data_IF_576729993679
#
_entry.id   IF_576729993679
#
_cell.length_a   1.000
_cell.length_b   1.000
_cell.length_c   1.000
_cell.angle_alpha   90.00
_cell.angle_beta   90.00
_cell.angle_gamma   90.00
#
_symmetry.space_group_name_H-M   'P 1'
#
loop_
_entity.id
_entity.type
_entity.pdbx_description
1 polymer ?
#
# COMPACT_ATOMS: atom_id res chain seq x y z
N UNK A 1 -7.06 -11.88 -20.58
CA UNK A 1 -7.41 -11.70 -19.38
C UNK A 1 -5.92 -11.98 -18.64
N UNK A 2 -5.45 -10.57 -18.66
CA UNK A 2 -4.32 -10.15 -18.08
C UNK A 2 -4.17 -8.78 -17.23
N UNK A 3 -4.37 -8.37 -16.29
CA UNK A 3 -4.13 -7.70 -15.10
C UNK A 3 -3.50 -8.13 -14.26
N UNK A 4 -2.53 -8.14 -14.03
CA UNK A 4 -1.38 -8.55 -13.30
C UNK A 4 -0.05 -7.40 -12.83
N UNK A 5 0.10 -6.47 -13.58
CA UNK A 5 0.80 -5.29 -13.31
C UNK A 5 -0.12 -4.51 -12.75
N UNK A 6 -1.68 -3.91 -12.87
CA UNK A 6 -2.35 -2.88 -12.80
C UNK A 6 -2.54 -2.96 -11.00
N UNK A 7 -2.19 -4.10 -9.91
CA UNK A 7 -2.76 -4.18 -8.77
C UNK A 7 -1.26 -4.08 -8.01
N UNK A 8 -0.50 -3.20 -8.26
CA UNK A 8 0.84 -2.58 -7.29
C UNK A 8 0.90 -0.97 -7.40
N UNK A 9 0.50 -0.90 -6.51
CA UNK A 9 0.16 0.52 -6.37
C UNK A 9 1.76 0.98 -5.60
N UNK A 10 1.78 2.65 -6.18
CA UNK A 10 3.03 3.04 -5.19
C UNK A 10 2.38 3.51 -4.19
N UNK A 11 3.63 3.99 -2.88
CA UNK A 11 3.13 5.02 -2.19
C UNK A 11 2.68 5.94 -1.66
N UNK A 12 2.94 6.95 -3.00
CA UNK A 12 1.93 7.89 -3.37
C UNK A 12 0.95 7.73 -3.62
N UNK A 13 0.20 6.56 -4.37
CA UNK A 13 -0.98 6.13 -5.17
C UNK A 13 -1.64 5.82 -3.83
N UNK A 14 -1.09 5.23 -2.54
CA UNK A 14 -2.08 4.73 -1.50
C UNK A 14 -1.71 6.00 -0.57
N UNK A 15 -1.56 7.00 -0.65
CA UNK A 15 -1.27 7.94 0.24
C UNK A 15 -2.90 8.70 -0.49
N UNK A 16 -2.84 8.98 -1.49
CA UNK A 16 -3.55 9.44 -2.66
C UNK A 16 -5.13 9.00 -2.15
N UNK A 17 -5.26 7.87 -2.44
CA UNK A 17 -6.75 6.97 -2.43
C UNK A 17 -6.82 6.99 -0.45
N UNK A 18 -6.14 7.29 0.34
CA UNK A 18 -6.38 7.04 1.80
C UNK A 18 -6.57 8.09 2.13
N UNK A 19 -6.35 9.58 1.28
CA UNK A 19 -6.07 10.86 1.86
C UNK A 19 -5.11 11.31 3.22
N UNK A 20 -4.13 10.53 3.19
CA UNK A 20 -3.04 10.50 3.94
C UNK A 20 -1.43 11.09 3.27
N UNK A 21 -0.86 11.07 4.21
CA UNK A 21 0.82 11.72 3.85
C UNK A 21 1.46 10.40 3.43
N UNK A 22 2.33 10.37 2.43
CA UNK A 22 3.32 9.51 1.97
C UNK A 22 4.29 9.01 3.18
N UNK A 23 4.26 10.13 4.13
CA UNK A 23 5.23 9.31 5.38
C UNK A 23 4.53 8.50 5.87
N UNK A 24 3.11 8.67 6.35
CA UNK A 24 2.30 7.41 6.96
C UNK A 24 2.04 6.59 6.35
N UNK A 25 2.10 6.13 5.06
CA UNK A 25 2.25 5.12 4.57
C UNK A 25 3.58 4.51 4.25
N UNK A 26 4.72 4.97 5.25
CA UNK A 26 5.96 4.63 4.70
C UNK A 26 6.19 4.10 6.18
N UNK A 27 5.69 4.58 7.07
CA UNK A 27 5.69 4.26 8.55
C UNK A 27 4.62 2.89 8.92
N UNK A 28 3.45 2.89 8.18
CA UNK A 28 2.72 1.56 8.35
C UNK A 28 3.84 0.72 7.53
N UNK A 29 3.73 0.84 6.81
CA UNK A 29 4.98 -0.61 6.28
C UNK A 29 6.11 -0.47 7.16
N UNK A 30 6.68 0.56 7.42
CA UNK A 30 7.63 -0.52 8.51
C UNK A 30 7.43 -0.86 9.78
N UNK A 31 5.79 -0.20 10.39
CA UNK A 31 5.29 -0.91 11.66
C UNK A 31 4.92 -2.36 10.98
N UNK A 32 4.87 -2.93 9.85
CA UNK A 32 4.15 -4.40 9.68
C UNK A 32 2.18 -3.65 9.60
N UNK A 33 1.53 -2.53 9.46
CA UNK A 33 0.56 -2.52 9.43
C UNK A 33 -0.21 -2.39 8.09
N UNK A 34 1.09 -1.89 6.70
CA UNK A 34 0.20 -2.43 5.35
C UNK A 34 1.80 -2.90 4.80
N UNK A 35 1.33 -4.13 4.66
CA UNK A 35 2.64 -4.69 3.51
C UNK A 35 3.15 -4.47 2.14
N UNK A 36 3.88 -4.57 1.89
CA UNK A 36 4.34 -3.87 0.30
C UNK A 36 5.88 -4.41 0.59
N UNK A 37 6.34 -4.74 -0.83
CA UNK A 37 7.51 -5.06 -1.41
C UNK A 37 8.26 -4.34 -1.46
N UNK A 38 9.33 -4.31 -1.14
CA UNK A 38 10.44 -3.49 -1.60
C UNK A 38 11.02 -3.85 -2.87
N UNK A 39 11.04 -2.74 -3.55
CA UNK A 39 12.01 -3.26 -4.49
C UNK A 39 13.78 -3.04 -4.70
N UNK A 40 14.86 -3.61 -5.29
CA UNK A 40 15.86 -3.17 -5.13
C UNK A 40 16.28 -1.69 -5.56
N UNK A 41 17.01 -1.42 -4.63
CA UNK A 41 17.36 0.30 -5.14
C UNK A 41 17.95 0.77 -6.44
N UNK A 42 16.81 1.35 -7.44
CA UNK A 42 17.10 1.77 -8.67
C UNK A 42 17.22 3.21 -8.36
N UNK A 43 18.67 3.95 -7.99
CA UNK A 43 18.45 5.41 -7.79
C UNK A 43 19.00 5.58 -6.43
N UNK A 44 18.72 6.60 -6.19
CA UNK A 44 18.64 7.04 -4.85
C UNK A 44 17.72 7.05 -3.73
N UNK A 45 16.40 6.39 -4.22
CA UNK A 45 14.95 6.25 -3.61
C UNK A 45 14.87 4.86 -3.28
N UNK A 46 14.47 4.40 -2.20
CA UNK A 46 13.74 3.24 -1.72
C UNK A 46 12.44 3.19 -2.49
N UNK A 47 12.07 2.15 -3.34
CA UNK A 47 10.59 1.77 -3.90
C UNK A 47 9.75 0.79 -3.40
N UNK A 48 8.52 1.28 -2.92
CA UNK A 48 7.75 -0.02 -2.45
C UNK A 48 6.50 0.18 -3.47
N UNK A 49 6.32 -1.27 -3.56
CA UNK A 49 4.88 -1.46 -4.50
C UNK A 49 3.84 -2.30 -3.01
N UNK A 50 2.89 -1.58 -3.12
CA UNK A 50 1.68 -2.00 -2.47
C UNK A 50 0.59 -2.95 -3.32
N UNK A 51 0.52 -3.55 -2.47
CA UNK A 51 -0.97 -4.86 -3.76
C UNK A 51 -1.91 -4.00 -3.13
N UNK A 52 -2.83 -3.86 -4.19
CA UNK A 52 -4.26 -2.93 -4.32
C UNK A 52 -5.11 -3.68 -3.52
N UNK A 53 -4.97 -5.41 -3.38
CA UNK A 53 -5.85 -6.33 -2.93
C UNK A 53 -5.50 -5.91 -0.87
N UNK A 54 -4.20 -5.72 -0.48
CA UNK A 54 -3.92 -5.17 1.09
C UNK A 54 -4.73 -3.85 1.33
N UNK A 55 -4.21 -2.61 0.38
CA UNK A 55 -4.92 -1.66 0.47
C UNK A 55 -7.09 -1.74 1.04
N UNK A 56 -7.27 -3.21 -0.31
CA UNK A 56 -8.98 -3.24 -0.11
C UNK A 56 -9.23 -3.64 1.28
N UNK A 57 -8.20 -4.74 1.48
CA UNK A 57 -8.79 -5.66 2.89
C UNK A 57 -8.28 -4.74 3.66
N UNK A 58 -7.55 -3.59 3.97
CA UNK A 58 -7.12 -2.60 4.68
C UNK A 58 -9.04 -1.60 5.20
N UNK A 59 -9.23 -1.47 4.02
CA UNK A 59 -9.97 -0.51 3.74
C UNK A 59 -11.74 -1.59 4.28
N UNK A 60 -11.58 -2.34 4.15
CA UNK A 60 -12.75 -3.73 4.41
C UNK A 60 -12.45 -3.72 5.78
N UNK A 61 -11.32 -4.20 6.41
CA UNK A 61 -11.53 -4.21 7.81
C UNK A 61 -11.88 -3.19 9.29
N UNK A 62 -11.88 -2.13 8.44
CA UNK A 62 -12.51 -0.96 9.12
C UNK A 62 -13.71 -0.89 8.97
N UNK A 63 -14.91 -2.00 8.53
CA UNK A 63 -15.97 -2.58 8.29
C UNK A 63 -16.19 -3.88 9.77
N UNK A 64 -15.80 -3.69 10.80
CA UNK A 64 -16.13 -4.78 11.56
C UNK A 64 -17.56 -5.70 11.66
N UNK A 65 -17.93 -6.24 11.27
CA UNK A 65 -19.80 -6.67 11.88
C UNK A 65 -20.16 -5.94 12.92
N UNK A 66 -20.85 -5.18 12.53
CA UNK A 66 -22.27 -4.89 13.68
C UNK A 66 -22.63 -5.79 14.09
N UNK A 67 -22.57 -6.92 15.40
CA UNK A 67 -23.18 -7.63 15.85
C UNK A 67 -24.15 -6.94 16.26
#
# INVERSE_FOLDING_TARGET
MVQDEEDLLTVREVAKKLRVDDTTVRRWIKNGVLEAITLPHRGTRQAYRIRRSTLDTLLNSSQLPVS
#
